data_IF_772297606570
#
_entry.id   IF_772297606570
#
_cell.length_a   1.000
_cell.length_b   1.000
_cell.length_c   1.000
_cell.angle_alpha   90.00
_cell.angle_beta   90.00
_cell.angle_gamma   90.00
#
_symmetry.space_group_name_H-M   'P 1'
#
loop_
_entity.id
_entity.type
_entity.pdbx_description
1 polymer ?
#
# COMPACT_ATOMS: atom_id res chain seq x y z
N UNK A 1 45.77 -2.57 -4.78
CA UNK A 1 45.81 -1.13 -4.11
C UNK A 1 46.72 -0.42 -5.47
N UNK A 2 45.89 0.43 -5.50
CA UNK A 2 46.90 1.75 -6.11
C UNK A 2 48.51 2.13 -6.17
N UNK A 3 48.36 1.79 -4.49
CA UNK A 3 49.75 2.59 -3.96
C UNK A 3 50.59 1.28 -3.45
N UNK A 4 50.15 -0.22 -3.67
CA UNK A 4 51.32 -1.09 -3.37
C UNK A 4 50.92 -1.68 -5.14
N UNK A 5 52.28 -1.93 -5.34
CA UNK A 5 52.54 -2.07 -6.79
C UNK A 5 52.68 -4.23 -6.58
N UNK A 6 53.31 -4.71 -5.72
CA UNK A 6 53.64 -6.23 -5.24
C UNK A 6 52.53 -6.46 -4.37
N UNK A 7 51.17 -5.76 -4.06
CA UNK A 7 50.07 -6.71 -3.43
C UNK A 7 48.75 -7.34 -3.93
N UNK A 8 48.81 -8.71 -4.32
CA UNK A 8 47.48 -8.67 -5.05
C UNK A 8 46.29 -8.63 -4.04
N UNK A 9 45.16 -8.28 -4.86
CA UNK A 9 44.03 -7.71 -3.78
C UNK A 9 42.32 -8.21 -4.77
N UNK A 10 41.13 -8.37 -3.88
CA UNK A 10 40.40 -9.00 -4.67
C UNK A 10 39.02 -7.50 -4.64
N UNK A 11 38.54 -7.36 -5.78
CA UNK A 11 37.15 -7.13 -5.62
C UNK A 11 36.32 -7.50 -5.91
N UNK A 12 35.48 -7.19 -4.18
CA UNK A 12 34.16 -7.74 -4.10
C UNK A 12 32.90 -6.98 -3.87
N UNK A 13 33.53 -5.42 -4.16
CA UNK A 13 32.15 -4.47 -4.06
C UNK A 13 31.13 -4.32 -5.68
N UNK A 14 30.59 -3.38 -5.84
CA UNK A 14 29.98 -3.12 -6.66
C UNK A 14 30.40 -1.82 -7.81
N UNK A 15 30.19 -1.80 -8.17
CA UNK A 15 30.38 -0.15 -9.30
C UNK A 15 29.44 0.50 -9.14
N UNK A 16 28.32 0.04 -9.17
CA UNK A 16 27.00 1.01 -8.81
C UNK A 16 26.43 1.76 -7.49
N UNK A 17 27.82 0.98 -6.63
CA UNK A 17 27.59 1.86 -5.30
C UNK A 17 27.84 2.88 -5.03
N UNK A 18 27.25 3.20 -4.19
CA UNK A 18 27.58 4.60 -3.63
C UNK A 18 28.96 5.14 -3.55
N UNK A 19 29.47 6.45 -3.75
CA UNK A 19 30.88 6.66 -4.21
C UNK A 19 31.85 6.11 -2.47
N UNK A 20 31.43 6.37 -1.57
CA UNK A 20 31.94 6.03 -0.09
C UNK A 20 32.01 4.75 -0.37
N UNK A 21 30.81 3.78 -0.74
CA UNK A 21 31.43 2.16 -0.71
C UNK A 21 32.35 1.51 -1.52
N UNK A 22 31.97 2.25 -3.02
CA UNK A 22 33.09 2.06 -4.21
C UNK A 22 33.91 1.65 -3.91
N UNK A 23 35.17 2.66 -2.61
CA UNK A 23 36.22 2.57 -2.82
C UNK A 23 36.51 1.05 -1.83
N UNK A 24 35.33 1.22 -1.01
CA UNK A 24 35.93 -0.12 0.14
C UNK A 24 35.62 -1.46 -0.25
N UNK A 25 35.09 -1.58 -1.68
CA UNK A 25 35.07 -2.79 -2.53
C UNK A 25 36.08 -3.39 -2.98
N UNK A 26 37.20 -3.23 -2.43
CA UNK A 26 38.88 -3.98 -2.69
C UNK A 26 39.44 -3.78 -1.53
N UNK A 27 39.73 -4.79 -0.86
CA UNK A 27 40.42 -5.53 -0.20
C UNK A 27 41.85 -6.46 -0.81
N UNK A 28 43.37 -5.93 0.10
CA UNK A 28 44.14 -6.82 -0.06
C UNK A 28 44.80 -8.55 0.01
N UNK A 29 45.03 -9.12 -0.76
CA UNK A 29 45.15 -10.00 0.09
C UNK A 29 47.21 -10.40 0.98
N UNK A 30 46.89 -10.58 1.75
CA UNK A 30 48.16 -10.80 2.84
C UNK A 30 48.22 -11.81 2.98
N UNK A 31 50.06 -12.51 3.42
CA UNK A 31 50.13 -14.16 3.79
C UNK A 31 49.52 -13.65 5.44
N UNK A 32 48.91 -15.20 6.33
CA UNK A 32 48.79 -15.31 7.19
C UNK A 32 50.35 -16.14 7.94
N UNK A 33 50.76 -16.07 9.24
CA UNK A 33 51.89 -16.57 9.98
C UNK A 33 51.99 -17.95 9.44
N UNK A 34 50.47 -18.66 9.36
CA UNK A 34 50.09 -20.11 8.98
C UNK A 34 50.57 -20.41 7.78
N UNK A 35 50.34 -19.47 7.02
CA UNK A 35 50.98 -19.37 5.52
C UNK A 35 49.47 -19.53 4.75
N UNK A 36 48.44 -19.21 5.46
CA UNK A 36 47.08 -18.72 4.86
C UNK A 36 47.14 -17.77 3.98
N UNK A 37 46.18 -17.44 3.23
CA UNK A 37 45.81 -16.38 2.69
C UNK A 37 44.47 -15.52 3.87
N UNK A 38 44.79 -14.27 3.86
CA UNK A 38 43.87 -13.66 4.72
C UNK A 38 43.48 -12.24 3.69
N UNK A 39 41.87 -11.76 3.90
CA UNK A 39 41.91 -10.90 3.40
C UNK A 39 41.78 -9.83 4.44
N UNK A 40 42.21 -8.89 4.07
CA UNK A 40 43.15 -7.56 4.91
C UNK A 40 41.60 -6.65 4.71
N UNK A 41 40.30 -6.83 5.69
CA UNK A 41 39.40 -5.77 5.71
C UNK A 41 38.98 -4.47 6.28
N UNK A 42 40.50 -4.23 6.61
CA UNK A 42 40.60 -2.95 7.38
C UNK A 42 39.56 -1.73 7.03
N UNK A 43 38.97 -1.35 5.80
CA UNK A 43 38.14 -0.18 5.19
C UNK A 43 36.90 -0.31 5.36
N UNK A 44 36.52 -2.13 5.98
CA UNK A 44 34.98 -2.58 6.04
C UNK A 44 34.93 -2.07 7.89
N UNK A 45 35.71 -1.58 8.93
CA UNK A 45 36.26 -1.38 9.87
C UNK A 45 36.26 -2.58 10.85
N UNK A 46 36.70 -3.95 10.64
CA UNK A 46 37.16 -5.62 10.65
C UNK A 46 35.85 -6.38 11.82
N UNK A 47 34.60 -5.33 11.19
CA UNK A 47 33.72 -6.33 11.47
C UNK A 47 32.97 -6.52 10.80
N UNK A 48 32.02 -7.89 10.97
CA UNK A 48 30.81 -8.54 10.14
C UNK A 48 29.40 -7.90 10.52
N UNK A 49 28.90 -6.89 9.53
CA UNK A 49 27.22 -6.61 10.05
C UNK A 49 26.82 -6.37 9.06
N UNK A 50 25.43 -7.11 9.51
CA UNK A 50 24.30 -7.38 9.29
C UNK A 50 23.01 -6.25 9.18
N UNK A 51 21.73 -6.10 8.27
CA UNK A 51 21.04 -5.03 8.38
C UNK A 51 19.85 -6.36 9.14
N UNK A 52 19.62 -5.93 10.22
CA UNK A 52 18.09 -6.18 11.01
C UNK A 52 16.83 -5.51 11.27
N UNK A 53 15.75 -6.23 10.75
CA UNK A 53 14.80 -5.94 10.99
C UNK A 53 13.90 -6.05 11.96
N UNK A 54 13.19 -5.06 13.20
CA UNK A 54 12.48 -5.70 14.13
C UNK A 54 11.02 -5.33 13.80
N UNK A 55 10.05 -6.10 14.09
CA UNK A 55 8.87 -6.06 13.69
C UNK A 55 7.57 -5.66 15.18
N UNK A 56 7.11 -4.78 15.43
CA UNK A 56 6.52 -4.94 16.84
C UNK A 56 5.63 -4.22 16.38
N UNK A 57 4.58 -5.22 17.44
CA UNK A 57 3.18 -4.45 17.30
C UNK A 57 2.58 -4.60 18.96
N UNK A 58 2.15 -3.23 18.96
CA UNK A 58 0.98 -2.75 20.24
C UNK A 58 2.67 -2.92 21.29
N UNK A 59 3.42 -2.50 21.36
CA UNK A 59 4.87 -2.36 22.23
C UNK A 59 5.41 -3.77 21.97
N UNK A 60 5.27 -4.86 21.49
CA UNK A 60 5.59 -6.17 21.46
C UNK A 60 6.53 -6.52 20.71
N UNK A 61 7.51 -7.19 20.45
CA UNK A 61 8.84 -7.51 19.41
C UNK A 61 7.43 -8.95 18.81
N UNK A 62 7.05 -8.56 17.93
CA UNK A 62 6.43 -9.83 16.79
C UNK A 62 7.29 -10.63 16.14
N UNK A 63 8.38 -10.11 15.56
CA UNK A 63 9.47 -10.77 15.03
C UNK A 63 10.58 -10.12 14.41
N UNK A 64 12.15 -10.72 14.42
CA UNK A 64 13.07 -10.16 13.79
C UNK A 64 13.84 -11.13 12.60
N UNK A 65 13.98 -10.69 11.46
CA UNK A 65 14.67 -11.22 10.58
C UNK A 65 15.95 -11.32 11.36
N UNK A 66 16.21 -12.73 10.31
CA UNK A 66 17.04 -13.79 10.41
C UNK A 66 18.65 -13.01 10.24
N UNK A 67 19.39 -13.74 10.95
CA UNK A 67 21.45 -13.46 10.72
C UNK A 67 21.67 -13.89 10.40
N UNK A 68 23.11 -14.43 9.16
CA UNK A 68 23.83 -15.86 9.11
C UNK A 68 24.51 -15.63 10.01
N UNK A 69 25.22 -17.13 10.90
CA UNK A 69 26.42 -16.80 11.59
C UNK A 69 27.35 -16.23 10.96
N UNK A 70 28.18 -15.79 11.47
CA UNK A 70 29.80 -15.23 11.41
C UNK A 70 30.39 -16.18 10.79
N UNK A 71 31.45 -15.72 9.59
CA UNK A 71 32.38 -16.83 8.96
C UNK A 71 33.28 -16.83 9.63
N UNK A 72 34.09 -18.29 10.02
CA UNK A 72 34.99 -18.47 10.77
C UNK A 72 36.18 -17.73 10.10
N UNK A 73 37.12 -17.71 10.95
CA UNK A 73 38.29 -17.13 10.35
C UNK A 73 39.73 -18.13 9.72
N UNK A 74 39.39 -19.48 10.13
CA UNK A 74 39.64 -20.68 9.44
C UNK A 74 39.14 -20.90 7.98
N UNK A 75 38.09 -20.50 7.61
CA UNK A 75 36.83 -20.79 6.74
C UNK A 75 37.63 -20.16 5.34
N UNK A 76 37.73 -21.39 3.95
CA UNK A 76 38.06 -20.56 2.95
C UNK A 76 38.25 -19.23 2.18
N UNK A 77 39.17 -18.89 1.89
CA UNK A 77 38.96 -17.36 1.09
C UNK A 77 37.74 -16.60 0.41
N UNK A 78 36.97 -17.88 -0.20
CA UNK A 78 35.83 -17.60 -0.99
C UNK A 78 34.35 -17.08 -0.11
N UNK A 79 34.30 -17.88 1.54
CA UNK A 79 33.91 -17.45 2.14
C UNK A 79 33.84 -16.45 2.98
N UNK A 80 35.27 -15.95 2.84
CA UNK A 80 35.50 -14.68 4.09
C UNK A 80 34.99 -13.05 2.61
N UNK A 81 35.55 -13.29 1.73
CA UNK A 81 34.99 -12.56 0.44
C UNK A 81 33.60 -12.38 0.77
N UNK A 82 33.22 -13.47 0.39
CA UNK A 82 31.57 -13.60 0.28
C UNK A 82 30.97 -12.46 1.65
N UNK A 83 31.04 -13.19 2.53
CA UNK A 83 31.13 -12.37 4.28
C UNK A 83 31.44 -10.76 3.61
N UNK A 84 32.54 -10.66 3.27
CA UNK A 84 33.37 -9.17 3.01
C UNK A 84 32.16 -8.17 2.40
N UNK A 85 31.78 -9.09 1.26
CA UNK A 85 30.86 -8.29 -0.04
C UNK A 85 29.47 -8.12 0.80
N UNK A 86 29.13 -9.41 1.81
CA UNK A 86 27.86 -8.93 2.48
C UNK A 86 27.66 -7.80 3.53
N UNK A 87 29.06 -7.64 3.66
CA UNK A 87 28.80 -6.47 4.80
C UNK A 87 29.13 -5.36 3.83
N UNK A 88 29.73 -5.23 3.30
CA UNK A 88 29.87 -3.94 2.44
C UNK A 88 28.18 -3.50 1.57
N UNK A 89 27.68 -4.65 1.49
CA UNK A 89 26.17 -3.90 0.91
C UNK A 89 25.36 -3.83 1.83
N UNK A 90 25.47 -4.42 3.35
CA UNK A 90 24.86 -4.30 4.06
C UNK A 90 25.01 -2.53 4.83
N UNK A 91 26.39 -1.96 4.69
CA UNK A 91 26.48 -1.35 5.56
C UNK A 91 26.32 0.22 4.76
N UNK A 92 26.17 -0.31 3.41
CA UNK A 92 25.55 0.79 2.07
C UNK A 92 23.98 0.73 2.47
N UNK A 93 23.32 -0.31 2.59
CA UNK A 93 22.01 -0.50 3.09
C UNK A 93 21.63 0.51 4.06
N UNK A 94 22.76 0.38 5.09
CA UNK A 94 22.55 1.30 6.16
C UNK A 94 22.50 2.51 6.17
N UNK A 95 22.79 3.30 5.25
CA UNK A 95 24.32 4.35 4.69
C UNK A 95 22.42 5.15 4.15
N UNK A 96 22.15 4.41 3.41
CA UNK A 96 21.06 4.70 2.43
C UNK A 96 19.85 5.06 2.74
N UNK A 97 19.75 4.06 3.61
CA UNK A 97 18.71 4.12 4.63
C UNK A 97 18.75 5.29 5.62
N UNK A 98 19.48 5.65 6.34
CA UNK A 98 19.70 7.13 7.11
C UNK A 98 19.52 8.43 5.76
N UNK A 99 20.14 7.91 4.85
CA UNK A 99 19.89 9.18 4.03
C UNK A 99 18.92 9.32 3.33
N UNK A 100 18.01 8.63 2.94
CA UNK A 100 16.08 8.52 2.71
C UNK A 100 15.38 8.95 4.22
N UNK A 101 15.98 8.46 5.14
CA UNK A 101 15.25 8.85 6.74
C UNK A 101 14.89 10.54 7.06
N UNK A 102 16.04 11.01 6.63
CA UNK A 102 16.06 12.55 6.85
C UNK A 102 14.82 13.32 6.21
N UNK A 103 14.09 12.44 4.86
CA UNK A 103 13.41 13.28 4.24
C UNK A 103 12.22 12.63 4.56
N UNK A 104 11.78 11.58 5.44
CA UNK A 104 10.88 11.03 5.69
C UNK A 104 9.87 11.23 7.13
N UNK A 105 10.63 12.29 7.93
CA UNK A 105 9.99 12.58 9.38
C UNK A 105 8.28 12.76 8.85
N UNK A 106 7.76 13.26 7.99
CA UNK A 106 6.94 13.56 7.72
C UNK A 106 5.90 11.98 7.68
N UNK A 107 6.55 10.85 7.46
CA UNK A 107 5.95 9.21 7.21
C UNK A 107 6.36 8.72 8.56
N UNK A 108 6.46 9.55 9.97
CA UNK A 108 6.82 9.08 11.07
C UNK A 108 8.33 8.21 11.20
N UNK A 109 9.44 8.41 10.15
CA UNK A 109 10.69 7.81 10.33
C UNK A 109 11.74 8.66 11.17
N UNK A 110 11.71 7.73 11.82
CA UNK A 110 12.60 8.44 13.07
C UNK A 110 14.13 7.74 13.42
N UNK A 111 15.40 8.59 13.67
CA UNK A 111 16.45 7.84 14.21
C UNK A 111 16.46 7.51 15.47
N UNK A 112 16.31 6.59 16.26
CA UNK A 112 16.53 6.26 17.55
C UNK A 112 17.53 5.91 18.15
N UNK A 113 18.66 6.52 18.66
CA UNK A 113 20.11 6.65 18.96
C UNK A 113 20.53 5.47 17.95
N UNK A 114 21.28 4.51 17.93
CA UNK A 114 21.67 3.27 16.21
C UNK A 114 20.82 2.98 15.75
N UNK A 115 19.90 2.83 15.66
CA UNK A 115 18.07 2.28 15.42
C UNK A 115 17.84 2.95 14.57
N UNK A 116 16.94 3.53 13.27
CA UNK A 116 16.01 3.28 12.50
C UNK A 116 14.37 2.97 12.70
N UNK A 117 13.92 3.96 13.10
CA UNK A 117 12.10 3.37 13.55
C UNK A 117 11.28 4.61 12.12
N UNK A 118 10.59 3.26 12.23
CA UNK A 118 9.05 3.93 11.17
C UNK A 118 7.80 3.15 11.47
N UNK A 119 6.72 4.35 12.14
CA UNK A 119 5.20 3.75 12.12
C UNK A 119 4.89 3.26 10.99
N UNK A 120 4.14 2.60 11.16
CA UNK A 120 3.67 1.78 10.03
C UNK A 120 1.45 2.14 9.86
N UNK A 121 1.47 1.98 11.75
CA UNK A 121 0.27 1.92 11.86
C UNK A 121 0.56 2.47 13.27
N UNK A 122 -0.81 2.99 14.07
CA UNK A 122 -1.08 3.09 15.27
C UNK A 122 -0.54 1.92 16.28
N UNK A 123 -0.76 0.95 15.65
CA UNK A 123 -0.40 -0.69 16.70
C UNK A 123 1.30 -0.90 16.06
N UNK A 124 1.65 -0.80 15.18
CA UNK A 124 2.61 -1.42 14.29
C UNK A 124 3.49 -0.43 14.29
N UNK A 125 4.95 -1.01 14.17
CA UNK A 125 6.32 -0.33 14.38
C UNK A 125 7.33 -1.17 13.82
N UNK A 126 7.74 -0.83 12.90
CA UNK A 126 9.24 -1.24 12.61
C UNK A 126 10.67 -0.68 12.91
N UNK A 127 11.23 -1.56 13.52
CA UNK A 127 12.91 -0.90 13.80
C UNK A 127 13.55 -1.45 13.30
N UNK A 128 14.91 -0.87 12.72
CA UNK A 128 16.13 -1.21 11.46
C UNK A 128 17.13 -1.59 11.91
N UNK A 129 18.36 -2.15 12.15
CA UNK A 129 19.61 -1.74 12.71
C UNK A 129 20.53 -2.44 11.84
N UNK A 130 21.60 -2.40 12.01
CA UNK A 130 23.03 -2.14 11.35
C UNK A 130 23.49 -3.06 13.09
N UNK A 131 23.67 -4.39 12.41
CA UNK A 131 23.88 -5.34 14.01
C UNK A 131 25.12 -6.28 13.74
N UNK A 132 26.61 -6.06 14.46
CA UNK A 132 27.50 -7.24 14.20
C UNK A 132 27.20 -8.94 14.76
N UNK A 133 27.55 -9.30 13.48
CA UNK A 133 27.54 -10.72 13.72
C UNK A 133 27.86 -12.01 14.86
N UNK A 134 28.91 -11.26 15.43
CA UNK A 134 29.05 -11.78 17.14
C UNK A 134 28.46 -11.47 18.29
N UNK A 135 27.12 -10.54 18.10
CA UNK A 135 26.38 -10.01 19.25
C UNK A 135 24.98 -10.49 18.91
N UNK A 136 24.70 -11.90 17.87
CA UNK A 136 23.52 -11.93 18.05
C UNK A 136 22.56 -13.48 18.24
N UNK A 137 22.49 -13.50 19.20
CA UNK A 137 21.71 -14.72 19.05
C UNK A 137 20.70 -15.13 18.16
N UNK A 138 20.72 -16.62 17.50
CA UNK A 138 19.87 -17.49 16.90
C UNK A 138 18.42 -17.05 16.91
N UNK A 139 17.70 -16.64 16.79
CA UNK A 139 16.14 -16.62 17.56
C UNK A 139 15.48 -17.45 16.39
N UNK A 140 15.23 -19.11 16.70
CA UNK A 140 14.76 -20.27 15.46
C UNK A 140 12.91 -20.44 16.09
N UNK A 141 12.34 -19.27 16.51
CA UNK A 141 10.88 -19.43 16.52
C UNK A 141 10.19 -18.82 15.13
N UNK A 142 9.40 -19.36 14.17
CA UNK A 142 9.07 -19.06 13.36
C UNK A 142 7.65 -18.39 13.95
N UNK A 143 7.48 -17.25 14.03
CA UNK A 143 6.21 -16.22 14.32
C UNK A 143 5.98 -16.03 12.93
N UNK A 144 4.21 -16.19 12.72
CA UNK A 144 3.86 -14.94 11.68
C UNK A 144 4.41 -13.38 11.25
N UNK A 145 4.88 -13.05 12.35
CA UNK A 145 5.68 -11.66 12.49
C UNK A 145 6.90 -12.08 11.78
N UNK A 146 8.08 -13.08 12.46
CA UNK A 146 9.14 -13.65 11.51
C UNK A 146 9.41 -13.23 10.04
N UNK A 147 8.04 -14.16 9.28
CA UNK A 147 7.89 -13.70 7.96
C UNK A 147 8.21 -12.46 7.34
N UNK A 148 7.52 -11.70 8.31
CA UNK A 148 7.01 -10.06 7.86
C UNK A 148 8.71 -9.43 7.83
N UNK A 149 9.18 -9.59 9.07
CA UNK A 149 10.65 -8.97 9.08
C UNK A 149 11.53 -9.59 8.35
N UNK A 150 11.23 -10.57 7.30
CA UNK A 150 12.12 -11.42 7.33
C UNK A 150 12.14 -10.71 5.69
N UNK A 151 10.54 -10.80 5.26
CA UNK A 151 10.19 -10.40 3.95
C UNK A 151 10.89 -9.00 3.44
N UNK A 152 10.16 -8.06 4.68
CA UNK A 152 10.81 -6.41 4.49
C UNK A 152 12.38 -6.23 4.87
N UNK A 153 13.23 -7.39 5.32
CA UNK A 153 14.42 -7.31 4.85
C UNK A 153 14.88 -7.56 3.74
N UNK A 154 14.51 -8.75 3.33
CA UNK A 154 14.75 -9.38 1.56
C UNK A 154 14.23 -8.18 0.60
N UNK A 155 13.38 -7.35 0.48
CA UNK A 155 12.75 -6.38 -0.04
C UNK A 155 13.43 -5.30 -0.03
N UNK A 156 13.98 -4.87 0.97
CA UNK A 156 15.12 -3.91 1.18
C UNK A 156 16.29 -4.23 0.49
N UNK A 157 16.71 -5.10 0.36
CA UNK A 157 18.03 -5.73 -0.34
C UNK A 157 17.87 -5.69 -2.35
N UNK A 158 16.51 -6.14 -2.38
CA UNK A 158 15.98 -6.29 -3.67
C UNK A 158 16.20 -4.76 -4.08
N UNK A 159 15.66 -3.94 -3.49
CA UNK A 159 15.55 -2.55 -3.43
C UNK A 159 16.72 -1.83 -3.77
N UNK A 160 17.75 -1.97 -2.67
CA UNK A 160 18.92 -1.55 -3.35
C UNK A 160 19.66 -2.21 -4.58
N UNK A 161 19.54 -3.31 -4.90
CA UNK A 161 19.87 -4.15 -6.19
C UNK A 161 19.15 -3.03 -7.28
N UNK A 162 17.91 -3.05 -7.47
CA UNK A 162 17.46 -2.54 -8.11
C UNK A 162 17.89 -1.35 -8.28
N UNK A 163 18.13 -0.30 -7.50
CA UNK A 163 18.93 1.36 -7.63
C UNK A 163 20.26 0.92 -8.18
N UNK A 164 20.90 -0.27 -7.35
CA UNK A 164 22.18 -0.51 -8.53
C UNK A 164 22.12 -0.23 -10.08
N UNK A 165 21.38 -1.57 -10.27
CA UNK A 165 20.62 -1.84 -11.61
C UNK A 165 20.31 -0.18 -12.69
N UNK A 166 19.39 0.51 -11.72
CA UNK A 166 19.14 2.48 -12.59
C UNK A 166 20.00 2.59 -12.40
N UNK A 167 21.17 2.82 -11.74
CA UNK A 167 22.54 3.67 -11.78
C UNK A 167 23.40 3.38 -13.04
N UNK A 168 22.94 2.12 -13.16
CA UNK A 168 23.99 0.77 -14.36
C UNK A 168 23.37 1.87 -15.54
N UNK A 169 21.83 1.40 -15.87
CA UNK A 169 21.10 1.72 -16.92
C UNK A 169 21.14 3.42 -17.18
N UNK A 170 21.51 4.13 -16.13
CA UNK A 170 21.65 5.46 -16.41
C UNK A 170 23.03 5.58 -16.71
N UNK A 171 23.86 5.01 -16.54
CA UNK A 171 25.45 5.30 -16.93
C UNK A 171 25.53 5.03 -18.35
N UNK A 172 24.88 3.98 -18.91
CA UNK A 172 25.13 3.03 -20.54
C UNK A 172 24.45 3.66 -21.21
N UNK A 173 23.10 4.14 -20.65
CA UNK A 173 22.32 4.66 -21.54
C UNK A 173 22.93 5.89 -22.29
N UNK A 174 23.09 6.07 -23.62
CA UNK A 174 23.02 7.64 -23.86
C UNK A 174 22.29 8.96 -23.56
N UNK A 175 22.54 9.59 -22.77
CA UNK A 175 21.98 10.74 -22.62
C UNK A 175 22.14 11.94 -23.66
N UNK A 176 20.55 12.31 -24.25
CA UNK A 176 20.46 13.39 -25.07
C UNK A 176 21.27 14.68 -25.08
N UNK A 177 21.53 14.59 -25.92
CA UNK A 177 22.83 16.18 -25.55
C UNK A 177 22.27 17.45 -24.92
N UNK A 178 21.05 17.85 -25.31
CA UNK A 178 20.24 18.79 -24.43
C UNK A 178 19.72 18.45 -23.50
N UNK A 179 20.07 17.26 -22.61
CA UNK A 179 19.79 16.80 -21.31
C UNK A 179 20.84 17.33 -20.54
N UNK A 180 20.60 18.07 -19.17
CA UNK A 180 21.85 18.40 -18.32
C UNK A 180 22.26 16.44 -17.98
N UNK A 181 23.19 16.44 -17.80
CA UNK A 181 23.26 15.19 -16.82
C UNK A 181 22.92 15.51 -15.29
N UNK A 182 22.29 14.90 -14.82
CA UNK A 182 21.46 15.03 -13.11
C UNK A 182 22.81 14.49 -12.30
N UNK A 183 23.75 15.72 -11.85
CA UNK A 183 25.63 15.42 -11.09
C UNK A 183 24.51 14.83 -9.68
N UNK A 184 23.79 15.56 -9.36
CA UNK A 184 23.53 14.96 -7.88
C UNK A 184 22.89 13.44 -7.66
N UNK A 185 23.82 13.18 -6.83
CA UNK A 185 23.12 11.45 -6.11
C UNK A 185 22.16 10.96 -5.68
N UNK A 186 21.08 10.68 -6.46
CA UNK A 186 19.82 10.43 -5.96
C UNK A 186 19.94 9.23 -4.81
N UNK A 187 18.57 9.76 -3.91
CA UNK A 187 18.58 9.30 -2.75
C UNK A 187 17.57 8.39 -3.01
N UNK A 188 18.23 6.44 -2.57
CA UNK A 188 17.62 5.67 -2.59
C UNK A 188 15.80 5.54 -2.35
N UNK A 189 14.99 5.23 -3.18
CA UNK A 189 13.93 4.94 -2.65
C UNK A 189 13.60 3.33 -1.96
N UNK A 190 13.90 3.14 -0.40
CA UNK A 190 13.83 2.05 -0.51
C UNK A 190 12.62 2.01 0.43
N UNK A 191 12.38 2.95 1.30
CA UNK A 191 11.67 2.87 2.95
C UNK A 191 9.84 3.22 2.48
N UNK A 192 10.24 4.36 1.28
CA UNK A 192 9.19 5.21 0.70
C UNK A 192 8.20 3.66 0.11
N UNK A 193 8.72 2.53 -0.69
CA UNK A 193 7.95 1.93 -1.55
C UNK A 193 7.39 1.23 -0.07
N UNK A 194 7.73 0.67 0.92
CA UNK A 194 7.39 -0.16 1.95
C UNK A 194 6.63 0.67 2.79
N UNK A 195 6.95 1.93 2.96
CA UNK A 195 5.64 2.50 4.20
C UNK A 195 4.17 2.29 2.78
N UNK A 196 4.25 3.06 1.75
CA UNK A 196 3.35 3.28 0.34
C UNK A 196 2.68 2.04 0.16
N UNK A 197 3.50 0.75 0.56
CA UNK A 197 2.73 -0.28 0.42
C UNK A 197 2.25 -1.19 1.81
N UNK A 198 2.45 -0.74 2.77
CA UNK A 198 1.76 -0.53 4.03
C UNK A 198 0.74 0.24 4.28
N UNK A 199 0.68 1.48 3.89
CA UNK A 199 -0.41 2.43 3.83
C UNK A 199 -1.37 1.58 3.10
N UNK A 200 -1.04 1.75 2.10
CA UNK A 200 -2.24 0.66 0.96
C UNK A 200 -2.69 -0.33 1.41
N UNK A 201 -2.54 -1.57 1.86
CA UNK A 201 -2.85 -2.57 2.23
C UNK A 201 -3.49 -2.36 3.30
N UNK A 202 -3.43 -1.12 4.33
CA UNK A 202 -4.09 -0.53 5.56
C UNK A 202 -5.74 0.13 4.96
N UNK A 203 -5.37 0.76 3.93
CA UNK A 203 -6.33 1.46 3.51
C UNK A 203 -7.39 0.56 2.68
N UNK A 204 -6.83 -0.87 2.18
CA UNK A 204 -7.92 -1.55 1.52
C UNK A 204 -8.44 -2.39 2.51
N UNK A 205 -7.68 -2.74 3.95
CA UNK A 205 -8.31 -3.45 4.36
C UNK A 205 -9.35 -2.76 5.39
N UNK A 206 -9.08 -1.47 5.54
CA UNK A 206 -10.71 -0.85 6.08
C UNK A 206 -11.52 -0.62 5.43
N UNK A 207 -11.41 0.12 4.01
CA UNK A 207 -12.35 0.09 2.87
C UNK A 207 -13.52 -1.21 2.91
N UNK A 208 -12.87 -1.84 3.55
CA UNK A 208 -13.17 -3.38 2.60
C UNK A 208 -14.16 -3.84 3.67
N UNK A 209 -13.83 -3.55 4.68
CA UNK A 209 -14.57 -3.63 6.01
C UNK A 209 -15.62 -2.73 6.04
N UNK A 210 -15.72 -1.40 5.84
CA UNK A 210 -16.41 -0.47 5.98
C UNK A 210 -17.53 -1.08 4.46
N UNK A 211 -17.14 -1.21 3.58
CA UNK A 211 -18.37 -1.31 2.49
C UNK A 211 -18.56 -2.61 2.85
N UNK A 212 -18.35 -3.63 3.45
CA UNK A 212 -18.38 -5.10 3.77
C UNK A 212 -20.06 -4.58 5.10
N UNK A 213 -19.61 -4.00 5.56
CA UNK A 213 -20.59 -3.35 6.45
C UNK A 213 -21.70 -3.00 6.05
N UNK A 214 -21.79 -1.91 5.44
CA UNK A 214 -22.44 -1.06 4.43
C UNK A 214 -23.61 -2.09 3.35
N UNK A 215 -22.85 -3.29 2.68
CA UNK A 215 -23.64 -4.17 2.04
C UNK A 215 -24.30 -5.14 3.30
N UNK A 216 -23.64 -5.14 4.38
CA UNK A 216 -24.38 -5.98 5.26
C UNK A 216 -25.94 -5.36 5.69
N UNK A 217 -25.97 -4.01 6.11
CA UNK A 217 -26.96 -3.71 6.27
C UNK A 217 -27.80 -3.34 4.84
N UNK A 218 -27.45 -3.38 3.99
CA UNK A 218 -28.40 -2.64 2.37
C UNK A 218 -29.57 -4.34 2.25
N UNK A 219 -28.45 -5.35 2.84
CA UNK A 219 -28.76 -6.92 2.31
C UNK A 219 -30.21 -6.88 3.89
N UNK A 220 -29.70 -6.48 4.96
CA UNK A 220 -30.47 -6.30 5.96
C UNK A 220 -31.78 -5.75 5.87
N UNK A 221 -31.81 -4.37 5.00
CA UNK A 221 -33.03 -3.46 4.72
C UNK A 221 -33.75 -4.35 3.44
N UNK A 222 -33.29 -5.79 3.24
CA UNK A 222 -34.10 -6.39 1.58
C UNK A 222 -33.17 -5.90 0.31
N UNK A 223 -31.97 -5.16 0.25
CA UNK A 223 -31.81 -5.01 -1.19
C UNK A 223 -30.62 -5.84 -1.25
N UNK A 224 -30.50 -6.28 -2.39
CA UNK A 224 -29.57 -7.23 -2.91
C UNK A 224 -28.23 -6.90 -3.61
N UNK A 225 -27.71 -6.04 -2.78
CA UNK A 225 -26.20 -5.87 -2.53
C UNK A 225 -25.07 -6.65 -2.25
N UNK A 226 -23.80 -6.68 -3.43
CA UNK A 226 -22.61 -7.60 -3.62
C UNK A 226 -21.43 -6.93 -3.47
N UNK A 227 -20.09 -7.22 -2.51
CA UNK A 227 -19.05 -6.52 -3.07
C UNK A 227 -17.76 -7.18 -3.42
N UNK A 228 -16.90 -6.65 -4.63
CA UNK A 228 -15.97 -7.36 -4.78
C UNK A 228 -14.99 -6.86 -4.94
N UNK A 229 -14.14 -7.38 -4.46
CA UNK A 229 -12.59 -6.85 -4.29
C UNK A 229 -11.41 -7.40 -5.25
N UNK A 230 -11.17 -6.63 -6.82
CA UNK A 230 -10.59 -7.11 -7.69
C UNK A 230 -9.04 -7.12 -7.55
N UNK A 231 -8.08 -7.90 -6.79
CA UNK A 231 -6.39 -7.49 -6.96
C UNK A 231 -5.85 -7.62 -8.09
N UNK A 232 -5.46 -6.94 -9.03
CA UNK A 232 -5.18 -7.41 -10.36
C UNK A 232 -3.49 -8.67 -9.95
N UNK A 233 -3.83 -9.74 -10.86
CA UNK A 233 -2.61 -10.30 -10.50
C UNK A 233 -0.99 -9.77 -10.78
N UNK A 234 -0.30 -10.27 -9.69
CA UNK A 234 1.10 -9.94 -9.76
C UNK A 234 1.40 -10.31 -11.02
N UNK A 235 2.41 -9.54 -11.87
CA UNK A 235 2.70 -9.42 -12.87
C UNK A 235 3.51 -10.93 -12.83
N UNK A 236 3.12 -12.08 -13.46
CA UNK A 236 3.72 -12.94 -13.65
C UNK A 236 4.28 -12.91 -15.25
N UNK A 237 5.22 -12.92 -15.53
CA UNK A 237 5.78 -12.90 -16.95
C UNK A 237 5.53 -14.09 -17.58
N UNK A 238 4.48 -14.47 -18.07
CA UNK A 238 4.25 -15.59 -18.92
C UNK A 238 5.67 -15.55 -19.90
N UNK A 239 6.29 -16.71 -19.73
CA UNK A 239 7.32 -16.78 -21.09
C UNK A 239 6.56 -16.99 -22.35
N UNK A 240 6.43 -15.84 -22.81
CA UNK A 240 6.29 -16.07 -24.68
C UNK A 240 7.81 -16.94 -25.29
N UNK A 241 7.53 -17.87 -25.86
CA UNK A 241 8.99 -18.48 -26.51
C UNK A 241 9.13 -17.47 -27.83
N UNK A 242 8.62 -17.12 -28.21
CA UNK A 242 8.69 -16.27 -29.50
C UNK A 242 9.09 -14.97 -29.65
N UNK A 243 10.10 -14.39 -29.16
CA UNK A 243 10.44 -12.86 -29.63
C UNK A 243 12.30 -13.17 -29.64
N UNK A 244 13.47 -13.81 -30.75
CA UNK A 244 14.15 -14.04 -30.76
C UNK A 244 15.09 -12.96 -31.21
N UNK A 245 14.58 -11.33 -30.84
CA UNK A 245 15.21 -10.19 -31.16
C UNK A 245 15.03 -8.72 -30.69
N UNK A 246 14.51 -9.30 -29.42
CA UNK A 246 14.70 -7.89 -28.83
C UNK A 246 15.38 -7.87 -27.36
N UNK A 247 16.05 -6.77 -27.03
CA UNK A 247 16.95 -6.64 -26.44
C UNK A 247 16.68 -7.17 -24.86
N UNK A 248 16.94 -7.97 -24.29
CA UNK A 248 16.40 -8.40 -23.14
C UNK A 248 15.27 -8.15 -22.32
N UNK A 249 14.29 -9.16 -22.25
CA UNK A 249 13.38 -8.30 -20.99
C UNK A 249 14.01 -8.11 -19.90
N UNK A 250 13.03 -7.49 -18.94
CA UNK A 250 13.85 -7.11 -17.41
C UNK A 250 13.54 -8.68 -16.88
N UNK A 251 14.68 -8.78 -16.03
CA UNK A 251 14.68 -10.03 -15.54
C UNK A 251 13.10 -9.74 -14.37
N UNK A 252 12.73 -10.97 -13.89
CA UNK A 252 11.39 -11.13 -12.75
C UNK A 252 11.47 -10.43 -11.73
N UNK A 253 12.88 -9.78 -11.09
CA UNK A 253 13.16 -9.06 -9.64
C UNK A 253 12.94 -8.03 -10.79
N UNK A 254 13.39 -7.53 -11.42
CA UNK A 254 13.30 -5.66 -11.60
C UNK A 254 11.53 -5.56 -12.59
N UNK A 255 10.83 -6.36 -12.71
CA UNK A 255 9.24 -5.95 -13.25
C UNK A 255 8.46 -6.00 -11.80
N UNK A 256 9.14 -6.99 -11.18
CA UNK A 256 8.39 -6.80 -9.27
C UNK A 256 8.58 -5.70 -8.87
N UNK A 257 10.43 -5.21 -8.92
CA UNK A 257 10.71 -3.92 -7.87
C UNK A 257 10.50 -2.82 -9.28
N UNK A 258 9.73 -2.76 -10.22
CA UNK A 258 9.07 -1.44 -10.62
C UNK A 258 7.65 -1.61 -10.39
N UNK A 259 7.40 -2.84 -10.09
CA UNK A 259 5.45 -2.57 -9.49
C UNK A 259 5.47 -2.43 -8.43
N UNK A 260 6.43 -2.67 -7.44
CA UNK A 260 6.15 -2.53 -5.82
C UNK A 260 5.41 -1.23 -5.35
N UNK A 261 5.93 -0.09 -6.09
CA UNK A 261 5.60 1.16 -5.90
C UNK A 261 4.03 1.33 -6.49
N UNK A 262 3.33 0.58 -7.52
CA UNK A 262 2.09 0.56 -7.90
C UNK A 262 1.63 -0.39 -7.42
N UNK A 263 0.86 0.21 -6.28
CA UNK A 263 -0.23 -0.52 -5.78
C UNK A 263 -1.23 -0.40 -6.72
N UNK A 264 -1.72 -1.56 -7.26
CA UNK A 264 -3.26 -1.48 -7.93
C UNK A 264 -4.08 -2.55 -7.08
N UNK A 265 -5.71 -2.00 -6.77
CA UNK A 265 -6.44 -2.40 -6.30
C UNK A 265 -7.71 -2.35 -6.78
N UNK A 266 -8.40 -2.50 -7.47
CA UNK A 266 -9.87 -2.43 -8.13
C UNK A 266 -11.11 -2.61 -6.95
N UNK A 267 -11.82 -1.99 -7.41
CA UNK A 267 -13.15 -2.30 -6.03
C UNK A 267 -14.26 -2.47 -7.28
N UNK A 268 -15.20 -3.49 -6.97
CA UNK A 268 -16.43 -3.34 -8.29
C UNK A 268 -17.64 -3.15 -7.06
N UNK A 269 -17.99 -2.25 -6.86
CA UNK A 269 -19.56 -2.40 -5.78
C UNK A 269 -20.93 -2.61 -6.80
N UNK A 270 -21.40 -3.58 -7.10
CA UNK A 270 -22.32 -4.09 -7.73
C UNK A 270 -24.17 -4.12 -6.73
N UNK A 271 -24.52 -2.75 -6.62
CA UNK A 271 -25.79 -3.15 -6.44
C UNK A 271 -26.96 -3.78 -7.75
N UNK A 272 -27.70 -4.53 -7.35
CA UNK A 272 -28.57 -5.52 -8.84
C UNK A 272 -28.89 -4.68 -9.50
N UNK A 273 -28.56 -3.96 -10.95
CA UNK A 273 -29.16 -4.13 -11.96
C UNK A 273 -28.05 -3.35 -13.12
N UNK A 274 -26.80 -3.36 -12.42
CA UNK A 274 -26.03 -2.61 -13.54
C UNK A 274 -24.31 -3.14 -13.32
N UNK A 275 -23.94 -4.41 -14.14
CA UNK A 275 -22.54 -4.62 -13.93
C UNK A 275 -21.62 -3.33 -14.09
N UNK A 276 -20.43 -3.18 -13.41
CA UNK A 276 -19.89 -2.38 -13.45
C UNK A 276 -18.39 -2.66 -14.08
N UNK A 277 -17.97 -2.49 -14.89
CA UNK A 277 -16.66 -2.77 -15.58
C UNK A 277 -16.16 -1.74 -16.19
N UNK A 278 -15.01 -1.40 -15.99
CA UNK A 278 -13.85 -0.07 -16.80
C UNK A 278 -12.63 -0.43 -16.87
N UNK A 279 -12.21 -0.23 -18.42
CA UNK A 279 -11.21 -0.48 -19.22
C UNK A 279 -9.38 0.30 -18.58
N UNK A 280 -8.62 0.20 -18.93
CA UNK A 280 -7.25 0.65 -18.34
C UNK A 280 -6.84 1.97 -19.54
N UNK A 281 -6.29 2.78 -18.59
CA UNK A 281 -4.97 3.82 -19.66
C UNK A 281 -3.92 3.43 -18.92
N UNK A 282 -2.95 3.25 -19.50
CA UNK A 282 -1.24 3.28 -18.73
C UNK A 282 -1.05 5.23 -18.76
N UNK A 283 -0.81 5.51 -17.92
CA UNK A 283 0.16 6.57 -16.90
C UNK A 283 1.58 6.20 -16.75
N UNK A 284 2.17 5.60 -17.29
CA UNK A 284 3.49 5.32 -17.16
C UNK A 284 4.41 6.99 -17.16
N UNK A 285 4.28 7.32 -15.67
CA UNK A 285 5.43 8.63 -14.83
C UNK A 285 5.78 8.26 -13.81
N UNK A 286 7.43 8.01 -14.04
CA UNK A 286 8.26 8.04 -12.95
C UNK A 286 8.43 9.67 -12.29
N UNK A 287 7.32 9.84 -11.17
CA UNK A 287 7.28 11.01 -10.10
C UNK A 287 7.41 10.22 -9.13
N UNK A 288 7.84 10.88 -8.19
CA UNK A 288 7.61 10.54 -6.69
C UNK A 288 6.45 10.18 -5.84
N UNK A 289 5.95 9.32 -5.34
CA UNK A 289 4.93 9.22 -4.32
C UNK A 289 4.79 10.19 -3.41
N UNK A 290 4.11 11.68 -3.68
CA UNK A 290 3.57 12.49 -3.62
C UNK A 290 2.03 12.36 -2.86
N UNK A 291 1.38 11.46 -3.65
CA UNK A 291 -0.28 10.58 -3.25
C UNK A 291 -0.51 10.07 -3.38
N UNK A 292 -0.64 8.89 -2.66
CA UNK A 292 -1.47 7.90 -2.70
C UNK A 292 -2.60 7.74 -3.72
N UNK A 293 -2.53 7.85 -5.04
CA UNK A 293 -3.30 8.29 -6.10
C UNK A 293 -4.32 6.59 -6.03
N UNK A 294 -4.68 6.41 -5.85
CA UNK A 294 -5.90 5.27 -5.92
C UNK A 294 -6.58 5.51 -7.59
N UNK A 295 -6.19 4.42 -8.86
CA UNK A 295 -6.85 4.76 -9.83
C UNK A 295 -8.47 5.16 -9.87
N UNK A 296 -9.40 5.69 -10.67
CA UNK A 296 -10.72 6.34 -10.62
C UNK A 296 -11.72 5.04 -10.43
N UNK A 297 -12.16 5.22 -9.24
CA UNK A 297 -13.50 4.34 -8.96
C UNK A 297 -14.41 4.97 -10.23
N UNK A 298 -14.66 4.19 -11.40
CA UNK A 298 -15.88 4.78 -12.34
C UNK A 298 -16.94 3.94 -11.59
N UNK A 299 -17.64 4.80 -11.02
CA UNK A 299 -19.42 4.40 -10.70
C UNK A 299 -20.34 4.87 -11.76
N UNK A 300 -20.80 4.23 -12.68
CA UNK A 300 -21.57 4.69 -13.51
C UNK A 300 -23.30 4.85 -13.06
N UNK A 301 -23.03 6.01 -11.98
CA UNK A 301 -24.30 6.70 -11.55
C UNK A 301 -24.29 7.85 -12.59
N UNK A 302 -25.38 7.72 -13.53
CA UNK A 302 -25.86 8.41 -14.61
C UNK A 302 -25.25 9.81 -14.15
N UNK A 303 -24.03 10.83 -14.57
CA UNK A 303 -24.27 11.97 -15.04
C UNK A 303 -24.25 13.38 -13.82
N UNK A 304 -24.37 12.89 -12.63
CA UNK A 304 -24.72 13.59 -11.32
C UNK A 304 -24.14 13.52 -10.56
N UNK A 305 -23.27 12.07 -9.68
CA UNK A 305 -22.06 12.19 -9.03
C UNK A 305 -20.99 11.22 -9.40
N UNK A 306 -19.89 12.36 -10.48
CA UNK A 306 -18.70 11.12 -10.72
C UNK A 306 -17.76 11.20 -9.78
N UNK A 307 -17.18 10.16 -9.72
CA UNK A 307 -16.04 10.29 -8.69
C UNK A 307 -14.87 11.44 -8.84
N UNK A 308 -14.20 11.15 -7.56
CA UNK A 308 -13.23 12.42 -7.89
C UNK A 308 -11.97 11.58 -8.55
N UNK A 309 -11.26 12.54 -9.90
CA UNK A 309 -10.36 12.45 -10.93
C UNK A 309 -9.05 12.09 -10.18
N UNK A 310 -8.94 12.84 -8.72
CA UNK A 310 -7.55 12.61 -8.48
C UNK A 310 -7.98 11.28 -6.89
N UNK A 311 -8.96 10.23 -7.07
CA UNK A 311 -9.17 9.53 -6.10
C UNK A 311 -9.15 10.14 -4.75
N UNK A 312 -9.19 9.33 -3.92
CA UNK A 312 -9.76 9.61 -2.33
C UNK A 312 -8.47 9.94 -1.05
N UNK A 313 -8.34 11.03 -0.73
CA UNK A 313 -7.20 10.97 -0.15
C UNK A 313 -6.81 10.09 1.39
N UNK A 314 -7.96 9.65 1.57
CA UNK A 314 -8.58 8.90 2.87
C UNK A 314 -9.83 7.85 3.06
N UNK A 315 -9.46 6.91 3.94
CA UNK A 315 -11.06 5.87 4.24
C UNK A 315 -12.39 7.32 4.46
N UNK A 316 -11.99 7.89 5.16
CA UNK A 316 -13.22 8.66 5.43
C UNK A 316 -13.84 9.61 4.40
N UNK A 317 -13.36 10.22 3.46
CA UNK A 317 -13.25 10.70 2.31
C UNK A 317 -14.38 9.80 0.84
N UNK A 318 -13.62 8.58 1.29
CA UNK A 318 -14.14 7.29 0.34
C UNK A 318 -15.27 7.00 0.90
N UNK A 319 -15.55 7.07 2.19
CA UNK A 319 -16.94 6.22 2.91
C UNK A 319 -18.39 7.52 2.71
N UNK A 320 -17.92 8.87 2.56
CA UNK A 320 -18.62 9.82 2.92
C UNK A 320 -18.99 10.20 1.33
N UNK A 321 -18.34 9.74 0.64
CA UNK A 321 -18.78 9.54 -0.93
C UNK A 321 -19.40 8.59 -1.08
N UNK A 322 -18.78 7.08 -0.52
CA UNK A 322 -19.97 5.92 -0.79
C UNK A 322 -21.52 6.41 -0.19
N UNK A 323 -21.49 6.50 1.16
CA UNK A 323 -22.60 7.11 1.70
C UNK A 323 -23.35 7.78 0.93
N UNK A 324 -22.78 9.23 0.14
CA UNK A 324 -23.80 9.91 -0.81
C UNK A 324 -24.46 9.51 -1.98
N UNK A 325 -23.37 9.03 -2.23
CA UNK A 325 -23.48 7.69 -3.54
C UNK A 325 -25.12 6.82 -3.68
N UNK A 326 -25.11 5.99 -2.43
CA UNK A 326 -25.94 5.12 -1.75
C UNK A 326 -27.08 5.69 -1.92
N UNK A 327 -27.17 6.54 -0.85
CA UNK A 327 -28.55 7.43 -0.64
C UNK A 327 -29.10 8.08 -1.76
N UNK A 328 -28.32 8.69 -2.79
CA UNK A 328 -28.98 8.80 -4.19
C UNK A 328 -29.58 7.89 -5.25
N UNK A 329 -28.23 6.70 -5.34
CA UNK A 329 -28.59 5.39 -5.82
C UNK A 329 -30.27 5.00 -5.46
N UNK A 330 -30.60 5.08 -3.79
CA UNK A 330 -32.01 4.54 -3.56
C UNK A 330 -32.96 5.26 -3.55
N UNK A 331 -32.33 6.07 -3.79
CA UNK A 331 -33.72 7.57 -4.07
C UNK A 331 -34.09 7.78 -5.45
N UNK A 332 -33.49 7.57 -6.32
CA UNK A 332 -33.29 7.09 -8.21
C UNK A 332 -33.83 5.86 -8.03
N UNK A 333 -33.72 4.52 -7.28
CA UNK A 333 -34.10 3.66 -7.93
C UNK A 333 -35.71 3.42 -7.38
N UNK A 334 -36.22 3.93 -6.36
CA UNK A 334 -37.65 4.01 -5.22
C UNK A 334 -37.82 5.39 -6.68
N UNK A 335 -37.40 6.06 -7.13
CA UNK A 335 -38.09 7.33 -7.78
C UNK A 335 -38.85 6.58 -9.16
N UNK A 336 -38.08 5.28 -9.63
CA UNK A 336 -37.84 4.78 -11.22
C UNK A 336 -39.62 3.57 -10.65
N UNK A 337 -39.20 2.95 -9.31
CA UNK A 337 -41.00 2.49 -9.22
C UNK A 337 -41.78 3.11 -9.01
N UNK A 338 -41.86 4.67 -8.54
CA UNK A 338 -43.19 5.19 -8.29
C UNK A 338 -43.68 5.79 -10.00
N UNK A 339 -45.02 5.96 -9.96
CA UNK A 339 -45.75 6.33 -11.48
C UNK A 339 -45.19 7.70 -11.64
N UNK A 340 -44.77 8.50 -13.13
CA UNK A 340 -44.43 9.27 -12.87
C UNK A 340 -44.90 10.85 -12.73
N UNK A 341 -44.22 11.78 -12.63
CA UNK A 341 -45.05 13.05 -11.94
C UNK A 341 -45.74 12.98 -10.26
N UNK A 342 -45.44 11.60 -9.64
CA UNK A 342 -46.21 11.99 -8.59
C UNK A 342 -45.06 12.37 -7.31
N UNK A 343 -43.96 12.20 -7.58
CA UNK A 343 -42.59 12.23 -6.71
C UNK A 343 -41.23 12.76 -7.55
N UNK A 344 -40.65 13.61 -6.99
CA UNK A 344 -39.44 14.76 -7.10
C UNK A 344 -38.82 14.25 -6.18
N UNK A 345 -37.04 13.89 -7.08
CA UNK A 345 -35.79 14.35 -6.18
C UNK A 345 -35.45 15.35 -5.76
N UNK A 346 -34.93 15.76 -5.00
CA UNK A 346 -34.45 16.95 -4.19
C UNK A 346 -33.26 17.16 -4.94
N UNK A 347 -33.14 18.50 -5.35
CA UNK A 347 -31.63 19.18 -5.33
C UNK A 347 -30.40 18.27 -5.15
N UNK A 348 -30.29 17.65 -4.10
CA UNK A 348 -29.45 16.86 -2.90
C UNK A 348 -29.43 15.51 -3.49
N UNK A 349 -30.78 14.66 -4.31
CA UNK A 349 -31.00 13.50 -4.89
C UNK A 349 -30.95 12.97 -3.78
N UNK A 350 -30.49 13.01 -1.98
CA UNK A 350 -30.83 11.98 -1.20
C UNK A 350 -32.32 11.61 -0.63
N UNK A 351 -33.23 13.00 -0.98
CA UNK A 351 -34.68 12.51 -0.30
C UNK A 351 -35.90 12.78 -2.16
N UNK A 352 -36.56 12.15 -1.84
CA UNK A 352 -38.44 12.65 -2.72
C UNK A 352 -39.19 13.20 -1.96
N UNK A 353 -40.05 14.15 -2.74
CA UNK A 353 -40.67 14.90 -2.36
C UNK A 353 -42.20 14.43 -3.34
N UNK A 354 -43.36 14.47 -2.48
CA UNK A 354 -44.30 14.45 -3.80
C UNK A 354 -44.45 16.01 -4.75
N UNK A 355 -44.75 15.85 -5.88
CA UNK A 355 -44.71 16.95 -6.96
C UNK A 355 -45.58 18.06 -6.32
N UNK A 356 -47.00 17.94 -5.74
CA UNK A 356 -48.09 18.79 -5.28
C UNK A 356 -48.21 19.12 -3.87
N UNK A 357 -46.78 18.38 -3.38
CA UNK A 357 -46.99 18.73 -1.43
C UNK A 357 -45.66 19.04 -1.10
N UNK A 358 -45.02 20.14 -0.80
CA UNK A 358 -43.88 20.28 -0.01
C UNK A 358 -43.90 19.79 1.02
N UNK A 359 -44.53 19.49 1.65
CA UNK A 359 -44.97 19.40 3.19
C UNK A 359 -44.69 17.75 3.66
N UNK A 360 -44.26 16.84 2.89
CA UNK A 360 -43.51 15.29 2.71
C UNK A 360 -42.52 15.23 2.43
N UNK A 361 -41.49 14.61 3.07
CA UNK A 361 -40.57 14.39 2.56
C UNK A 361 -39.79 12.83 2.62
N UNK A 362 -39.67 11.98 2.12
CA UNK A 362 -39.19 10.86 2.31
C UNK A 362 -37.31 11.08 2.15
N UNK A 363 -36.59 10.95 3.30
CA UNK A 363 -35.38 11.15 2.89
C UNK A 363 -34.51 9.54 3.78
N UNK A 364 -33.13 9.45 2.28
CA UNK A 364 -32.68 8.19 2.83
C UNK A 364 -31.24 8.88 3.08
N UNK A 365 -30.56 8.42 4.67
CA UNK A 365 -29.52 8.87 5.24
C UNK A 365 -28.59 7.28 5.60
N UNK A 366 -27.80 7.85 5.21
CA UNK A 366 -26.48 6.66 6.11
C UNK A 366 -26.19 7.41 6.83
N UNK A 367 -26.18 7.00 8.57
CA UNK A 367 -25.50 7.56 9.35
C UNK A 367 -24.24 6.87 10.21
N UNK A 368 -23.72 7.07 10.54
CA UNK A 368 -22.27 6.65 11.15
C UNK A 368 -22.19 6.51 12.96
N UNK A 369 -22.44 6.03 13.60
CA UNK A 369 -23.06 6.43 14.70
C UNK A 369 -21.73 5.88 15.88
N UNK A 370 -21.04 4.95 15.40
CA UNK A 370 -19.19 4.56 15.61
C UNK A 370 -18.94 4.56 14.23
N UNK A 371 -17.09 4.65 14.59
CA UNK A 371 -16.37 5.05 13.25
C UNK A 371 -16.37 3.33 12.76
N UNK A 372 -16.60 3.41 11.47
CA UNK A 372 -16.93 2.25 10.65
C UNK A 372 -18.21 1.17 10.63
N UNK A 373 -19.33 1.86 11.17
CA UNK A 373 -20.75 1.40 11.36
C UNK A 373 -22.25 2.38 10.33
N UNK A 374 -21.82 2.32 9.45
CA UNK A 374 -22.92 2.59 8.57
C UNK A 374 -24.09 1.99 9.47
N UNK A 375 -25.53 2.84 9.11
CA UNK A 375 -26.87 2.58 9.90
C UNK A 375 -27.54 3.11 8.39
N UNK A 376 -28.20 2.44 7.76
CA UNK A 376 -29.52 2.73 7.04
C UNK A 376 -29.91 3.52 7.60
N UNK A 377 -30.65 4.76 7.27
CA UNK A 377 -31.88 5.32 8.28
C UNK A 377 -32.96 5.82 7.07
N UNK A 378 -34.12 5.64 7.25
CA UNK A 378 -34.90 6.39 6.03
C UNK A 378 -35.78 6.87 7.33
N UNK A 379 -36.19 8.34 6.96
CA UNK A 379 -37.38 9.48 7.81
C UNK A 379 -38.12 10.11 6.82
N UNK A 380 -39.29 9.81 7.28
CA UNK A 380 -40.81 10.13 6.60
C UNK A 380 -41.20 11.45 7.30
N UNK A 381 -40.97 12.42 6.58
CA UNK A 381 -41.33 13.76 8.09
C UNK A 381 -43.12 14.26 6.85
N UNK A 382 -43.95 14.34 7.70
CA UNK A 382 -44.85 14.80 7.40
C UNK A 382 -44.85 16.65 8.24
N UNK A 383 -45.47 17.13 7.73
CA UNK A 383 -45.90 18.22 8.22
C UNK A 383 -46.95 18.55 8.04
N UNK A 384 -47.99 18.92 9.16
CA UNK A 384 -49.49 19.11 9.22
C UNK A 384 -49.20 20.93 9.76
N UNK A 385 -49.32 21.88 9.44
CA UNK A 385 -49.98 22.99 9.90
C UNK A 385 -48.41 23.33 11.40
N UNK A 386 -48.79 23.71 12.56
CA UNK A 386 -47.71 23.63 13.65
C UNK A 386 -46.96 22.11 13.67
N UNK A 387 -47.38 21.09 13.39
CA UNK A 387 -46.88 19.97 14.17
C UNK A 387 -46.93 19.27 12.83
N UNK A 388 -44.93 18.27 13.12
CA UNK A 388 -44.04 17.47 12.11
C UNK A 388 -43.96 16.25 12.73
N UNK A 389 -44.68 15.10 12.19
CA UNK A 389 -44.75 14.04 12.24
C UNK A 389 -43.68 13.07 11.98
N UNK A 390 -42.92 12.79 12.36
CA UNK A 390 -41.47 11.81 11.55
C UNK A 390 -41.74 10.63 12.27
N UNK A 391 -41.60 9.28 10.94
CA UNK A 391 -41.68 8.05 11.42
C UNK A 391 -39.96 7.53 10.98
N UNK A 392 -39.84 6.71 12.02
CA UNK A 392 -37.84 6.31 11.18
C UNK A 392 -37.89 4.93 11.60
N UNK A 393 -36.85 4.41 10.24
CA UNK A 393 -36.21 3.44 10.41
C UNK A 393 -35.19 3.02 10.10
N UNK A 394 -34.88 2.30 10.67
CA UNK A 394 -33.01 1.47 11.15
C UNK A 394 -32.84 0.43 10.55
N UNK A 395 -32.00 0.36 9.73
CA UNK A 395 -30.77 -1.10 9.26
C UNK A 395 -29.53 -0.94 9.77
N UNK A 396 -28.93 -1.95 10.64
CA UNK A 396 -27.85 -2.19 11.65
C UNK A 396 -27.41 -3.35 10.55
N UNK A 397 -26.09 -3.25 10.57
CA UNK A 397 -25.39 -4.69 10.31
C UNK A 397 -25.65 -5.80 10.99
N UNK A 398 -25.72 -5.43 12.39
CA UNK A 398 -26.11 -6.60 13.87
C UNK A 398 -27.55 -6.43 13.51
N UNK A 399 -27.91 -8.29 13.70
CA UNK A 399 -29.15 -8.19 13.50
C UNK A 399 -30.07 -8.32 14.96
N UNK A 400 -29.46 -7.52 16.06
CA UNK A 400 -30.16 -7.71 17.16
C UNK A 400 -31.19 -6.62 17.38
N UNK A 401 -30.78 -5.34 16.72
CA UNK A 401 -30.89 -4.11 16.70
C UNK A 401 -32.26 -3.08 15.42
N UNK A 402 -31.76 -4.29 14.23
CA UNK A 402 -32.50 -3.93 13.08
C UNK A 402 -33.79 -4.21 12.79
N UNK A 403 -34.51 -3.20 12.25
CA UNK A 403 -35.78 -3.00 11.64
C UNK A 403 -35.83 -4.75 10.80
N UNK A 404 -36.95 -5.21 11.39
CA UNK A 404 -37.72 -6.27 10.59
C UNK A 404 -38.19 -6.10 9.52
N UNK A 405 -38.97 -5.11 8.90
CA UNK A 405 -39.39 -4.58 7.68
C UNK A 405 -38.52 -4.36 6.67
N UNK A 406 -38.62 -4.83 5.53
CA UNK A 406 -38.14 -4.03 4.35
C UNK A 406 -38.04 -2.93 3.98
N UNK A 407 -36.41 -2.21 3.38
CA UNK A 407 -36.86 -1.18 2.86
C UNK A 407 -38.13 -0.77 2.14
N UNK A 408 -38.61 -1.67 0.77
CA UNK A 408 -39.64 -1.32 0.11
C UNK A 408 -40.70 -1.39 0.62
N UNK A 409 -41.14 -2.09 1.61
CA UNK A 409 -42.40 -1.97 2.46
C UNK A 409 -42.72 -0.68 3.22
N UNK A 410 -41.50 -0.20 3.86
CA UNK A 410 -41.19 1.11 4.41
C UNK A 410 -41.94 2.25 3.15
N UNK A 411 -41.27 1.81 2.27
CA UNK A 411 -41.34 3.00 1.16
C UNK A 411 -42.81 3.17 0.54
N UNK A 412 -43.31 1.77 0.47
CA UNK A 412 -44.66 1.54 0.05
C UNK A 412 -45.18 2.42 1.03
N UNK A 413 -45.29 1.94 2.53
CA UNK A 413 -46.34 2.32 3.25
C UNK A 413 -46.52 3.66 3.45
N UNK A 414 -45.15 5.01 3.45
CA UNK A 414 -45.44 5.72 2.72
C UNK A 414 -45.70 6.92 1.95
N UNK A 415 -45.26 5.90 0.91
CA UNK A 415 -46.27 6.39 -0.47
C UNK A 415 -47.44 5.90 -0.56
N UNK A 416 -47.57 5.31 -0.16
CA UNK A 416 -49.29 4.57 0.08
C UNK A 416 -49.73 3.72 -1.15
N UNK A 417 -48.98 2.68 -1.88
CA UNK A 417 -49.08 1.65 -2.36
C UNK A 417 -49.14 0.58 -0.89
N UNK A 418 -50.81 0.12 -1.23
CA UNK A 418 -51.19 -1.10 -0.53
C UNK A 418 -50.22 -2.15 -0.80
N UNK A 419 -49.70 -2.97 -0.19
CA UNK A 419 -49.04 -4.20 -0.60
C UNK A 419 -49.99 -5.15 -1.11
N UNK A 420 -49.87 -5.69 -2.53
CA UNK A 420 -50.94 -6.57 -3.30
C UNK A 420 -50.33 -7.86 -3.38
#
# INVERSE_FOLDING_TARGET
MPQERHTLGVRFGFSESAPEFKNNGLAPMRRGDDGSVQLDCGRLGGVSERIVVTYERDGEVVGRSSVPAQTDQSAPLEKRVLEARNTLFSQELWHELNREARNLAAYDVRPEGSSLTCKLDESTKLRIDLVTLDSTPSTSDSSPGQNVAETISQVLHLLLCYSHTQNELGRTRPIPPHLPRSRGQQIYPLLRPIIARASHLQGVKSSSKYIGTLVQCLKNAGINASFSLHTPPPFTLQSQPNLANQPSPPTSSSATCSTLPTSHSRWLYSQMHHSLSAPEQPSTLSQAPTSTSSSPFFIPTRENLPPFREGYPDVDTLSEYIRTATCRLLAEQFLAEIPDGLWVPNIKGDSLRPADNDESELRFIILEDEPNSPTLVVKSTKVAGQSSNTEKWEWRSSSTESESTSLADCVNRVIGKKAS
#
